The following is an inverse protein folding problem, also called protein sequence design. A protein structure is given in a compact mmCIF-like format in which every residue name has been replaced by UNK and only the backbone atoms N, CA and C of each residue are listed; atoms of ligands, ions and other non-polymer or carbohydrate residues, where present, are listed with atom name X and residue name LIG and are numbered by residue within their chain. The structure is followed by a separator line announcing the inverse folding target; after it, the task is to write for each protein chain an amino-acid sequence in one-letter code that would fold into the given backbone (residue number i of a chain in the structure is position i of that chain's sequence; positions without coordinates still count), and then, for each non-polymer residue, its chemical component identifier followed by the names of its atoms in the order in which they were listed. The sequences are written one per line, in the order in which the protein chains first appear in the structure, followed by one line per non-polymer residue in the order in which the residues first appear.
data_IF_335013930940
#
_entry.id   IF_335013930940
#
_cell.length_a   1.000
_cell.length_b   1.000
_cell.length_c   1.000
_cell.angle_alpha   90.00
_cell.angle_beta   90.00
_cell.angle_gamma   90.00
#
_symmetry.space_group_name_H-M   'P 1'
#
loop_
_entity.id
_entity.type
_entity.pdbx_description
1 polymer ?
#
# COMPACT_ATOMS: atom_id res chain seq x y z
N UNK A 1 21.33 -42.39 31.59
CA UNK A 1 22.05 -43.69 29.96
C UNK A 1 20.25 -43.72 29.29
N UNK A 2 20.40 -43.80 28.37
CA UNK A 2 19.38 -44.01 27.30
C UNK A 2 19.93 -43.22 25.75
N UNK A 3 20.58 -44.07 25.32
CA UNK A 3 21.20 -43.72 24.13
C UNK A 3 19.70 -43.60 23.00
N UNK A 4 19.77 -42.98 22.22
CA UNK A 4 18.85 -43.22 20.74
C UNK A 4 19.90 -43.10 19.47
N UNK A 5 19.94 -43.80 18.65
CA UNK A 5 20.21 -44.02 17.46
C UNK A 5 19.98 -43.49 16.23
N UNK A 6 20.63 -42.64 15.38
CA UNK A 6 19.98 -42.15 14.35
C UNK A 6 19.82 -42.92 13.35
N UNK A 7 18.79 -42.67 12.63
CA UNK A 7 18.49 -43.06 10.79
C UNK A 7 18.98 -42.15 9.80
N UNK A 8 19.91 -42.27 9.04
CA UNK A 8 20.68 -41.75 7.95
C UNK A 8 19.78 -42.20 6.86
N UNK A 9 18.72 -41.59 6.00
CA UNK A 9 18.37 -42.23 4.82
C UNK A 9 19.17 -41.58 3.66
N UNK A 10 19.47 -42.12 2.81
CA UNK A 10 19.94 -41.69 1.32
C UNK A 10 18.82 -41.38 0.51
N UNK A 11 19.16 -40.20 -0.18
CA UNK A 11 18.22 -39.85 -1.49
C UNK A 11 19.15 -40.15 -2.76
N UNK A 12 18.86 -41.25 -3.33
CA UNK A 12 19.91 -41.71 -4.57
C UNK A 12 19.27 -39.94 -5.61
N UNK A 13 20.74 -40.28 -6.41
CA UNK A 13 20.57 -39.14 -7.55
C UNK A 13 20.17 -39.89 -8.73
N UNK A 14 18.88 -39.33 -9.22
CA UNK A 14 18.93 -40.00 -10.48
C UNK A 14 19.24 -39.05 -11.82
N UNK A 15 20.36 -39.81 -12.49
CA UNK A 15 20.43 -38.68 -13.58
C UNK A 15 19.81 -38.80 -15.12
N UNK A 16 18.57 -38.05 -15.87
CA UNK A 16 18.21 -38.41 -16.93
C UNK A 16 19.12 -37.97 -17.63
N UNK A 17 19.80 -38.89 -18.72
CA UNK A 17 20.10 -38.44 -20.13
C UNK A 17 19.30 -37.88 -21.01
N UNK A 18 19.85 -36.79 -22.02
CA UNK A 18 18.86 -36.17 -23.26
C UNK A 18 19.85 -36.54 -24.10
N UNK A 19 19.11 -37.60 -25.20
CA UNK A 19 19.71 -37.92 -26.29
C UNK A 19 18.89 -36.90 -27.41
N UNK A 20 19.80 -35.85 -28.34
CA UNK A 20 19.10 -34.99 -29.22
C UNK A 20 18.69 -36.12 -30.41
N UNK A 21 18.43 -35.38 -31.28
CA UNK A 21 18.25 -34.99 -32.65
C UNK A 21 17.51 -33.95 -33.28
N UNK A 22 18.13 -33.02 -34.51
CA UNK A 22 18.17 -32.85 -35.53
C UNK A 22 17.12 -32.03 -36.16
N UNK A 23 17.73 -30.56 -36.91
CA UNK A 23 17.81 -29.94 -38.02
C UNK A 23 16.83 -30.26 -39.35
N UNK A 24 15.80 -30.19 -39.47
CA UNK A 24 15.65 -30.06 -41.00
C UNK A 24 15.33 -28.89 -41.43
N UNK A 25 16.12 -28.19 -42.30
CA UNK A 25 16.14 -26.79 -43.15
C UNK A 25 14.91 -26.95 -44.54
N UNK A 26 13.51 -26.51 -44.52
CA UNK A 26 13.16 -26.37 -45.68
C UNK A 26 13.34 -24.63 -46.39
N UNK A 27 13.14 -24.85 -48.12
CA UNK A 27 13.67 -23.74 -48.41
C UNK A 27 12.43 -23.19 -49.12
N UNK A 28 12.69 -21.31 -49.19
CA UNK A 28 11.58 -20.74 -49.89
C UNK A 28 11.79 -21.43 -51.28
N UNK A 29 11.05 -20.84 -52.22
CA UNK A 29 10.94 -20.32 -53.23
C UNK A 29 10.58 -19.10 -53.51
N UNK A 30 11.17 -18.07 -53.95
CA UNK A 30 11.25 -16.95 -55.41
C UNK A 30 10.24 -17.10 -56.27
N UNK A 31 9.48 -16.33 -56.98
CA UNK A 31 9.01 -15.50 -57.62
C UNK A 31 8.38 -14.15 -57.61
N UNK A 32 9.33 -13.09 -58.35
CA UNK A 32 8.94 -12.46 -59.55
C UNK A 32 8.10 -11.53 -59.94
N UNK A 33 9.05 -10.47 -60.15
CA UNK A 33 8.76 -9.23 -60.28
C UNK A 33 7.66 -8.78 -61.70
N UNK A 34 6.59 -7.92 -60.75
CA UNK A 34 5.78 -7.25 -62.26
C UNK A 34 5.42 -5.54 -61.77
N UNK A 35 6.06 -4.62 -62.63
CA UNK A 35 6.00 -3.65 -62.86
C UNK A 35 4.78 -3.13 -63.27
N UNK A 36 3.87 -2.23 -63.17
CA UNK A 36 3.14 -1.43 -63.66
C UNK A 36 3.21 -0.10 -62.86
N UNK A 37 3.51 1.01 -63.79
CA UNK A 37 3.15 2.21 -63.48
C UNK A 37 1.90 2.60 -63.94
N UNK A 38 0.71 3.33 -62.95
CA UNK A 38 0.08 4.40 -63.56
C UNK A 38 -0.16 5.55 -62.37
N UNK A 39 0.06 6.79 -62.68
CA UNK A 39 -0.99 7.79 -62.62
C UNK A 39 -0.89 8.12 -61.39
N UNK A 40 -0.42 9.02 -60.76
CA UNK A 40 -0.35 10.38 -59.65
C UNK A 40 -1.91 10.63 -59.65
N UNK A 41 -2.81 11.01 -58.72
CA UNK A 41 -3.95 11.90 -58.51
C UNK A 41 -3.44 12.27 -56.51
N UNK A 42 -2.88 13.70 -56.55
CA UNK A 42 -2.78 14.23 -55.60
C UNK A 42 -4.36 14.11 -54.59
N UNK A 43 -4.66 13.70 -54.05
CA UNK A 43 -5.72 14.36 -53.04
C UNK A 43 -4.96 14.39 -51.51
N UNK A 44 -4.64 16.03 -50.95
CA UNK A 44 -4.49 16.52 -49.40
C UNK A 44 -5.72 16.35 -49.00
N UNK A 45 -6.38 15.40 -48.48
CA UNK A 45 -6.69 15.46 -47.27
C UNK A 45 -6.15 16.06 -46.20
N UNK A 46 -6.29 16.96 -45.68
CA UNK A 46 -6.42 17.44 -43.95
C UNK A 46 -6.83 15.98 -43.47
N UNK A 47 -5.78 15.77 -42.89
CA UNK A 47 -5.99 14.59 -41.48
C UNK A 47 -5.64 15.53 -40.37
N UNK A 48 -6.60 16.71 -40.21
CA UNK A 48 -6.72 17.57 -38.75
C UNK A 48 -6.92 16.33 -37.67
N UNK A 49 -5.63 16.31 -37.22
CA UNK A 49 -5.36 15.33 -35.73
C UNK A 49 -5.80 16.29 -34.81
N UNK A 50 -7.65 16.23 -34.33
CA UNK A 50 -8.14 16.11 -33.26
C UNK A 50 -7.16 15.57 -32.26
N UNK A 51 -6.44 16.33 -31.91
CA UNK A 51 -5.62 16.05 -30.39
C UNK A 51 -7.14 16.57 -29.53
N UNK A 52 -7.88 16.30 -29.02
CA UNK A 52 -8.80 16.61 -28.08
C UNK A 52 -8.01 17.02 -26.71
N UNK A 53 -7.69 18.45 -26.61
CA UNK A 53 -6.58 18.71 -25.38
C UNK A 53 -7.68 18.68 -24.22
N UNK A 54 -7.34 17.57 -23.64
CA UNK A 54 -7.97 17.36 -22.41
C UNK A 54 -7.98 18.55 -21.28
N UNK A 55 -9.24 18.77 -20.92
CA UNK A 55 -9.02 19.80 -19.68
C UNK A 55 -7.89 19.44 -18.71
N UNK A 56 -7.12 20.19 -18.34
CA UNK A 56 -6.06 19.51 -17.77
C UNK A 56 -6.96 19.50 -15.96
N UNK A 57 -7.10 18.80 -15.33
CA UNK A 57 -8.01 18.85 -14.05
C UNK A 57 -7.21 19.36 -13.25
N UNK A 58 -8.05 19.99 -12.07
CA UNK A 58 -7.27 20.85 -11.25
C UNK A 58 -7.25 20.20 -9.74
N UNK A 59 -8.22 18.97 -9.42
CA UNK A 59 -8.53 18.66 -8.53
C UNK A 59 -8.13 17.26 -8.49
N UNK A 60 -7.49 16.37 -7.62
CA UNK A 60 -7.80 14.97 -7.17
C UNK A 60 -8.03 14.84 -6.08
N UNK A 61 -9.29 13.85 -6.01
CA UNK A 61 -10.13 13.50 -4.34
C UNK A 61 -8.98 11.76 -4.28
N UNK A 62 -8.82 11.54 -3.39
CA UNK A 62 -7.86 10.63 -2.57
C UNK A 62 -8.90 10.24 -1.37
N UNK A 63 -8.88 8.78 -1.93
CA UNK A 63 -9.84 7.94 -0.64
C UNK A 63 -8.61 7.06 -0.20
N UNK A 64 -8.07 7.47 1.11
CA UNK A 64 -7.68 6.47 1.29
C UNK A 64 -7.68 5.71 2.93
N UNK A 65 -7.61 4.47 2.46
CA UNK A 65 -8.16 3.96 3.44
C UNK A 65 -6.78 2.59 4.60
N UNK A 66 -7.24 2.18 5.66
CA UNK A 66 -6.72 1.34 6.49
C UNK A 66 -7.04 -0.32 5.80
N UNK A 67 -5.80 -0.78 5.58
CA UNK A 67 -6.16 -2.31 5.19
C UNK A 67 -6.81 -3.17 5.94
N UNK A 68 -7.81 -4.26 5.62
CA UNK A 68 -8.56 -5.17 6.66
C UNK A 68 -7.69 -5.75 7.72
N UNK A 69 -8.50 -5.91 8.52
CA UNK A 69 -8.57 -6.99 10.20
C UNK A 69 -7.64 -7.91 9.43
N UNK A 70 -5.99 -8.29 10.16
CA UNK A 70 -5.05 -9.00 9.69
C UNK A 70 -5.16 -10.08 11.04
N UNK A 71 -4.60 -10.90 10.84
CA UNK A 71 -4.29 -12.36 12.04
C UNK A 71 -3.58 -11.61 13.53
N UNK A 72 -2.57 -10.40 12.52
CA UNK A 72 -1.48 -10.16 13.99
C UNK A 72 -2.62 -8.90 14.56
N UNK A 73 -3.53 -8.13 14.24
CA UNK A 73 -4.39 -7.23 14.57
C UNK A 73 -5.13 -8.44 15.84
N UNK A 74 -5.14 -9.30 15.26
CA UNK A 74 -6.34 -10.24 15.80
C UNK A 74 -5.47 -10.41 17.12
N UNK A 75 -4.09 -10.76 17.19
CA UNK A 75 -3.20 -11.45 18.41
C UNK A 75 -2.99 -10.33 18.99
N UNK A 76 -3.11 -9.37 18.31
CA UNK A 76 -2.34 -8.03 19.24
C UNK A 76 -0.79 -7.76 19.47
N UNK A 77 -0.48 -8.17 18.21
CA UNK A 77 1.04 -8.01 17.95
C UNK A 77 0.90 -6.92 17.05
N UNK A 78 2.10 -6.30 16.71
CA UNK A 78 3.10 -5.47 16.42
C UNK A 78 3.30 -5.61 14.64
N UNK A 79 3.07 -4.91 13.73
CA UNK A 79 2.61 -5.05 12.52
C UNK A 79 3.07 -4.13 11.83
N UNK A 80 3.99 -3.71 11.79
CA UNK A 80 5.23 -3.16 10.47
C UNK A 80 4.99 -3.61 9.04
N UNK A 81 6.53 -3.83 9.08
CA UNK A 81 6.58 -4.52 7.67
C UNK A 81 6.65 -5.86 7.29
N UNK A 82 6.21 -6.68 9.10
CA UNK A 82 6.38 -8.02 8.42
C UNK A 82 4.56 -8.08 8.22
N UNK A 83 4.19 -9.06 7.52
CA UNK A 83 2.93 -9.46 6.87
C UNK A 83 2.16 -10.47 7.12
N UNK A 84 1.11 -10.24 7.53
CA UNK A 84 -0.21 -11.07 7.82
C UNK A 84 -1.71 -11.17 7.06
N UNK A 85 -2.05 -12.16 6.64
CA UNK A 85 -3.46 -12.63 5.61
C UNK A 85 -4.31 -11.43 6.62
N UNK A 86 -5.50 -11.15 6.01
CA UNK A 86 -6.69 -11.07 6.54
C UNK A 86 -7.48 -12.22 7.13
N UNK A 87 -8.18 -11.62 8.13
CA UNK A 87 -9.21 -12.30 8.61
C UNK A 87 -10.52 -12.72 7.81
N UNK A 88 -11.09 -13.76 8.45
CA UNK A 88 -12.79 -14.13 8.07
C UNK A 88 -13.77 -12.49 8.41
N UNK A 89 -13.14 -11.70 9.04
CA UNK A 89 -13.77 -10.24 9.80
C UNK A 89 -13.42 -9.19 8.93
N UNK A 90 -11.53 -9.08 8.26
CA UNK A 90 -11.05 -8.56 7.67
C UNK A 90 -11.34 -8.32 6.38
N UNK A 91 -11.92 -9.68 5.68
CA UNK A 91 -12.17 -9.93 4.69
C UNK A 91 -13.61 -9.63 4.47
N UNK A 92 -14.47 -9.70 5.41
CA UNK A 92 -15.92 -8.67 5.12
C UNK A 92 -16.12 -7.36 5.70
N UNK A 93 -15.18 -6.94 5.99
CA UNK A 93 -15.21 -5.31 6.34
C UNK A 93 -14.63 -4.63 5.42
N UNK A 94 -13.66 -5.37 4.29
CA UNK A 94 -13.43 -4.55 2.96
C UNK A 94 -14.08 -5.19 2.01
N UNK A 95 -15.24 -6.23 1.73
CA UNK A 95 -16.03 -6.48 1.44
C UNK A 95 -17.24 -5.11 1.76
N UNK A 96 -17.51 -4.96 2.37
CA UNK A 96 -18.49 -3.95 2.88
C UNK A 96 -18.04 -2.79 2.58
N UNK A 97 -16.94 -2.19 2.75
CA UNK A 97 -16.76 -1.19 2.36
C UNK A 97 -16.40 -0.89 0.80
N UNK A 98 -16.34 -2.29 -0.17
CA UNK A 98 -16.50 -2.13 -1.28
C UNK A 98 -17.99 -1.41 -2.11
N UNK A 99 -18.80 -3.03 -1.25
CA UNK A 99 -20.16 -2.39 -1.78
C UNK A 99 -20.92 -1.17 -1.06
N UNK A 100 -20.32 -0.27 -0.23
CA UNK A 100 -20.52 0.86 0.38
C UNK A 100 -19.79 1.67 -0.65
N UNK A 101 -18.58 1.93 -1.03
CA UNK A 101 -18.50 2.87 -2.00
C UNK A 101 -19.25 2.61 -3.62
N UNK A 102 -19.69 1.49 -4.09
CA UNK A 102 -20.40 1.56 -4.71
C UNK A 102 -21.91 1.96 -4.75
N UNK A 103 -22.58 2.14 -3.89
CA UNK A 103 -23.83 2.27 -3.19
C UNK A 103 -23.74 4.35 -3.31
N UNK A 104 -22.54 4.79 -2.89
CA UNK A 104 -22.02 5.98 -3.15
C UNK A 104 -21.87 6.44 -4.72
N UNK A 105 -21.75 5.37 -5.47
CA UNK A 105 -21.57 6.15 -7.17
C UNK A 105 -20.25 6.36 -6.91
N UNK A 106 -19.19 6.00 -6.27
CA UNK A 106 -17.48 6.71 -6.17
C UNK A 106 -17.00 5.44 -7.34
N UNK A 107 -16.28 6.10 -8.17
CA UNK A 107 -15.76 5.36 -9.49
C UNK A 107 -14.51 5.89 -9.66
N UNK A 108 -13.29 4.80 -9.15
CA UNK A 108 -11.92 5.12 -9.50
C UNK A 108 -11.48 5.08 -10.81
N UNK A 109 -10.24 6.16 -10.70
CA UNK A 109 -9.75 6.33 -12.23
C UNK A 109 -8.11 5.27 -12.33
N UNK A 110 -7.91 5.45 -10.85
CA UNK A 110 -6.87 4.44 -10.16
C UNK A 110 -7.07 4.00 -8.97
N UNK A 111 -5.62 2.81 -8.77
CA UNK A 111 -5.67 2.31 -7.99
C UNK A 111 -4.31 2.22 -6.87
N UNK A 112 -3.55 2.54 -5.97
CA UNK A 112 -2.55 2.69 -4.90
C UNK A 112 -2.50 1.79 -4.45
N UNK A 113 -1.60 1.30 -3.87
CA UNK A 113 -1.37 0.23 -2.74
C UNK A 113 0.09 0.04 -2.01
N UNK A 114 0.09 0.06 -0.87
CA UNK A 114 0.99 -0.39 0.11
C UNK A 114 1.57 -1.98 -0.85
N UNK A 115 2.75 -2.25 -0.71
CA UNK A 115 3.58 -3.11 -1.25
C UNK A 115 2.77 -4.89 -0.41
N UNK A 116 2.45 -4.53 0.65
CA UNK A 116 2.45 -5.21 1.94
C UNK A 116 1.02 -6.47 1.11
N UNK A 117 1.00 -7.85 1.56
CA UNK A 117 0.16 -8.39 0.73
C UNK A 117 -1.62 -8.17 1.46
N UNK A 118 -1.81 -7.97 3.08
CA UNK A 118 -2.68 -7.17 3.25
C UNK A 118 -3.37 -6.21 3.03
N UNK A 119 -2.39 -5.07 2.39
CA UNK A 119 -3.04 -3.96 1.28
C UNK A 119 -3.54 -4.21 0.05
N UNK A 120 -2.71 -5.02 -0.53
CA UNK A 120 -3.32 -5.75 -2.09
C UNK A 120 -5.13 -6.45 -1.88
N UNK A 121 -4.42 -7.32 -0.77
CA UNK A 121 -5.59 -7.91 -0.75
C UNK A 121 -6.88 -7.46 -0.63
N UNK A 122 -6.80 -6.19 0.56
CA UNK A 122 -7.61 -5.43 0.60
C UNK A 122 -8.32 -4.51 -0.69
N UNK A 123 -7.35 -4.11 -1.19
CA UNK A 123 -7.66 -3.59 -2.91
C UNK A 123 -8.09 -4.83 -4.14
N UNK A 124 -8.19 -5.51 -3.87
CA UNK A 124 -8.60 -6.30 -4.85
C UNK A 124 -10.20 -6.69 -4.66
N UNK A 125 -10.44 -7.07 -2.69
CA UNK A 125 -11.61 -7.08 -2.60
C UNK A 125 -12.37 -6.03 -2.60
N UNK A 126 -11.81 -4.24 -2.34
CA UNK A 126 -12.96 -3.27 -2.48
C UNK A 126 -13.17 -3.30 -4.39
N UNK A 127 -12.34 -3.55 -5.01
CA UNK A 127 -12.54 -3.70 -6.85
C UNK A 127 -13.33 -4.90 -7.02
N UNK A 128 -12.96 -5.82 -6.69
CA UNK A 128 -14.13 -7.11 -6.54
C UNK A 128 -15.66 -6.73 -6.05
N UNK A 129 -16.14 -6.17 -5.24
CA UNK A 129 -17.28 -5.61 -4.78
C UNK A 129 -17.76 -4.50 -5.74
N UNK A 130 -16.84 -3.74 -6.03
CA UNK A 130 -17.51 -2.14 -6.80
C UNK A 130 -17.49 -2.87 -7.88
N UNK A 131 -17.12 -3.73 -8.72
CA UNK A 131 -16.97 -4.10 -10.02
C UNK A 131 -16.42 -3.73 -10.93
N UNK A 132 -15.27 -3.08 -10.67
CA UNK A 132 -14.36 -2.23 -11.14
C UNK A 132 -13.19 -3.60 -11.36
N UNK A 133 -12.45 -3.13 -12.48
CA UNK A 133 -11.12 -4.14 -12.87
C UNK A 133 -9.90 -3.02 -13.85
N UNK A 134 -9.66 -2.45 -12.21
CA UNK A 134 -8.14 -1.74 -12.37
C UNK A 134 -6.79 -2.18 -12.06
N UNK A 135 -6.01 -1.80 -12.86
CA UNK A 135 -4.42 -1.89 -12.54
C UNK A 135 -4.20 -1.38 -11.06
N UNK A 136 -3.67 -2.66 -10.22
CA UNK A 136 -3.41 -2.24 -8.77
C UNK A 136 -1.97 -1.76 -8.44
N UNK A 137 -1.46 -0.44 -8.70
CA UNK A 137 -0.33 -0.05 -8.43
C UNK A 137 0.65 -0.25 -7.22
N UNK A 138 1.79 -0.86 -6.87
CA UNK A 138 2.46 -1.14 -5.67
C UNK A 138 3.18 -0.14 -5.62
N UNK A 139 3.47 0.41 -4.81
CA UNK A 139 4.43 1.35 -4.21
C UNK A 139 5.22 0.90 -2.15
N UNK A 140 6.08 0.48 -2.58
CA UNK A 140 6.88 0.61 -1.12
C UNK A 140 6.84 1.31 -0.04
N UNK A 141 6.63 2.78 -0.42
CA UNK A 141 6.68 4.48 0.37
C UNK A 141 5.16 3.86 0.75
N UNK A 142 4.48 3.53 0.54
CA UNK A 142 3.07 3.37 1.39
C UNK A 142 2.79 2.26 2.68
N UNK A 143 4.25 1.50 2.46
CA UNK A 143 4.21 0.68 3.98
C UNK A 143 4.18 0.81 5.11
N UNK A 144 3.48 0.54 6.37
CA UNK A 144 3.61 1.20 7.46
C UNK A 144 5.21 1.19 8.13
N UNK A 145 4.88 1.97 9.45
CA UNK A 145 6.51 1.95 10.04
C UNK A 145 7.05 0.52 9.97
N UNK A 146 8.42 0.91 9.82
CA UNK A 146 9.30 -0.32 9.89
C UNK A 146 9.67 -0.40 11.94
N UNK A 147 9.00 -1.65 12.03
CA UNK A 147 9.45 -1.70 13.39
C UNK A 147 11.00 -2.31 13.64
N UNK A 148 11.32 -2.64 12.85
CA UNK A 148 12.60 -3.48 12.68
C UNK A 148 12.40 -4.57 13.59
N UNK A 149 13.73 -4.95 14.39
CA UNK A 149 13.35 -6.03 15.35
C UNK A 149 12.57 -6.21 16.43
N UNK A 150 11.17 -5.23 16.18
CA UNK A 150 10.00 -5.39 17.50
C UNK A 150 8.86 -5.85 16.65
N UNK A 151 9.30 -5.90 15.26
CA UNK A 151 7.85 -7.23 14.18
C UNK A 151 7.45 -8.13 14.95
N UNK A 152 6.50 -7.88 14.72
CA UNK A 152 5.57 -9.45 15.53
C UNK A 152 5.66 -9.92 16.90
N UNK A 153 6.43 -9.03 18.11
CA UNK A 153 6.31 -8.68 19.16
C UNK A 153 4.74 -8.33 19.60
N UNK A 154 4.42 -8.83 21.10
CA UNK A 154 3.17 -8.08 21.83
C UNK A 154 3.26 -7.22 21.58
N UNK A 155 2.44 -6.15 21.39
CA UNK A 155 1.94 -4.94 21.42
C UNK A 155 2.29 -4.08 22.71
N UNK A 156 1.81 -4.70 23.77
CA UNK A 156 2.19 -4.41 25.59
C UNK A 156 3.77 -4.00 25.84
N UNK A 157 4.41 -5.24 24.66
CA UNK A 157 5.87 -5.52 25.18
C UNK A 157 6.77 -4.49 24.37
N UNK A 158 6.42 -4.35 22.97
CA UNK A 158 6.72 -2.82 22.17
C UNK A 158 6.59 -1.84 22.81
N UNK A 159 5.22 -1.54 23.33
CA UNK A 159 5.29 -0.28 24.02
C UNK A 159 5.64 -0.05 25.29
N UNK A 160 5.46 -1.02 26.16
CA UNK A 160 6.31 -0.98 27.41
C UNK A 160 7.85 -0.36 27.08
N UNK A 161 8.54 -1.05 26.41
CA UNK A 161 10.02 -0.94 26.05
C UNK A 161 10.02 0.81 25.76
N UNK A 162 9.37 1.23 24.69
CA UNK A 162 9.53 2.47 24.14
C UNK A 162 8.62 3.66 25.52
N UNK A 163 7.84 3.21 26.22
CA UNK A 163 7.42 3.93 27.73
C UNK A 163 8.82 3.93 28.73
N UNK A 164 10.06 2.92 29.61
CA UNK A 164 10.11 2.76 30.08
C UNK A 164 11.73 3.62 29.46
N UNK A 165 12.29 3.48 27.83
CA UNK A 165 13.28 4.03 27.77
C UNK A 165 12.91 5.87 27.20
N UNK A 166 11.67 6.15 27.36
CA UNK A 166 11.12 7.78 27.60
C UNK A 166 11.18 7.85 29.30
N UNK A 167 11.41 7.03 30.35
CA UNK A 167 11.08 7.02 31.62
C UNK A 167 9.41 7.61 32.22
N UNK A 168 8.94 6.69 31.09
CA UNK A 168 7.29 6.42 31.72
C UNK A 168 6.81 5.16 32.07
N UNK A 169 5.53 5.19 32.76
CA UNK A 169 5.09 3.47 32.32
C UNK A 169 4.30 3.30 31.79
N UNK A 170 4.23 2.10 31.22
CA UNK A 170 2.96 1.72 29.97
C UNK A 170 1.61 2.51 30.20
N UNK A 171 1.42 2.50 31.36
CA UNK A 171 0.10 3.01 31.70
C UNK A 171 -0.01 4.72 31.48
N UNK A 172 0.84 5.74 32.08
CA UNK A 172 0.98 6.79 32.09
C UNK A 172 1.29 6.85 30.52
N UNK A 173 1.99 6.40 29.09
CA UNK A 173 1.92 6.46 28.36
C UNK A 173 0.76 6.42 27.28
N UNK A 174 0.12 5.51 27.53
CA UNK A 174 -1.45 4.66 27.50
C UNK A 174 -2.22 5.78 27.66
N UNK A 175 -2.21 6.39 28.66
CA UNK A 175 -2.97 7.95 29.55
C UNK A 175 -2.53 9.20 28.69
N UNK A 176 -1.56 9.13 28.13
CA UNK A 176 -1.34 10.73 27.49
C UNK A 176 -1.60 10.17 25.79
N UNK A 177 -1.53 9.29 25.28
CA UNK A 177 -2.35 8.90 24.18
C UNK A 177 -3.56 9.03 24.00
N UNK A 178 -4.32 9.36 25.24
CA UNK A 178 -5.74 9.76 25.28
C UNK A 178 -5.97 11.08 25.17
N UNK A 179 -5.20 12.41 25.54
CA UNK A 179 -5.17 13.15 26.04
C UNK A 179 -4.28 14.23 24.82
N UNK A 180 -3.35 13.55 24.25
CA UNK A 180 -2.58 14.42 22.96
C UNK A 180 -2.93 13.94 21.32
N UNK A 181 -2.41 15.23 20.64
CA UNK A 181 -2.89 14.44 19.46
C UNK A 181 -2.52 13.26 18.81
N UNK A 182 -2.61 13.05 17.44
CA UNK A 182 -1.85 11.66 17.56
C UNK A 182 -0.22 11.77 17.18
N UNK A 183 0.13 13.33 16.69
CA UNK A 183 1.39 13.61 16.17
C UNK A 183 2.37 13.47 17.52
N UNK A 184 2.11 14.10 18.40
CA UNK A 184 2.47 14.01 20.02
C UNK A 184 2.45 12.55 20.54
N UNK A 185 2.19 10.99 20.02
CA UNK A 185 2.34 10.30 20.47
C UNK A 185 2.97 9.62 19.81
N UNK A 186 2.66 9.53 18.29
CA UNK A 186 3.37 8.77 17.26
C UNK A 186 4.69 9.05 16.86
N UNK A 187 4.85 10.10 16.84
CA UNK A 187 6.89 11.10 16.04
C UNK A 187 7.52 10.47 17.62
N UNK A 188 7.27 10.54 18.98
CA UNK A 188 7.98 10.19 20.03
C UNK A 188 8.19 8.42 20.01
N UNK A 189 7.32 7.99 19.10
CA UNK A 189 7.35 6.07 19.26
C UNK A 189 7.84 5.77 18.32
N UNK A 190 8.10 6.78 17.10
CA UNK A 190 9.04 6.10 16.39
C UNK A 190 10.18 6.84 15.93
N UNK A 191 11.20 7.77 16.95
CA UNK A 191 12.12 8.12 17.47
C UNK A 191 12.79 7.26 17.91
N UNK A 192 12.31 7.10 19.30
CA UNK A 192 12.34 5.99 20.41
C UNK A 192 12.38 4.57 19.83
N UNK A 193 12.02 4.46 19.45
CA UNK A 193 11.90 2.72 18.56
C UNK A 193 13.13 2.82 17.57
N UNK A 194 13.57 3.50 16.63
CA UNK A 194 14.43 3.98 16.44
C UNK A 194 16.02 3.64 16.66
N UNK A 195 15.72 4.58 17.64
CA UNK A 195 16.82 4.62 18.97
C UNK A 195 17.31 3.12 19.33
N UNK A 196 16.10 2.55 19.76
CA UNK A 196 16.35 1.38 20.82
C UNK A 196 16.58 -0.12 19.66
N UNK A 197 16.11 0.24 18.60
CA UNK A 197 16.48 -1.04 17.92
C UNK A 197 18.23 -0.60 16.93
N UNK A 198 18.18 0.29 16.28
CA UNK A 198 19.71 0.78 15.99
C UNK A 198 20.81 -0.45 15.90
N UNK A 199 20.92 -0.17 16.81
CA UNK A 199 22.49 -1.93 17.44
C UNK A 199 21.90 -2.82 16.93
N UNK A 200 20.48 -3.17 17.66
CA UNK A 200 20.06 -4.51 17.61
C UNK A 200 19.98 -4.98 15.91
N UNK A 201 19.30 -4.04 15.31
CA UNK A 201 18.77 -4.62 13.75
C UNK A 201 20.62 -4.63 13.34
N UNK A 202 21.82 -4.03 13.32
CA UNK A 202 23.05 -4.21 12.75
C UNK A 202 23.27 -5.02 13.15
N UNK A 203 23.42 -5.53 14.09
CA UNK A 203 24.15 -6.95 15.01
C UNK A 203 23.33 -8.33 14.18
N UNK A 204 21.45 -8.45 14.17
CA UNK A 204 20.56 -9.15 13.62
C UNK A 204 20.97 -9.45 12.34
N UNK A 205 21.05 -8.10 11.52
CA UNK A 205 21.32 -8.22 10.33
C UNK A 205 19.84 -7.95 9.46
N UNK A 206 19.09 -7.02 10.29
CA UNK A 206 18.26 -6.39 10.06
C UNK A 206 18.02 -4.97 9.30
N UNK A 207 16.67 -5.16 8.86
CA UNK A 207 16.25 -3.25 8.30
C UNK A 207 16.47 -2.75 9.95
N UNK A 208 16.38 -1.45 10.34
CA UNK A 208 16.53 -0.75 11.30
C UNK A 208 14.67 -0.34 11.77
N UNK A 209 14.21 -0.11 12.84
CA UNK A 209 13.33 0.90 12.75
C UNK A 209 13.22 2.20 12.23
N UNK A 210 12.55 2.56 11.57
CA UNK A 210 12.23 4.01 10.73
C UNK A 210 12.22 5.50 11.68
N UNK A 211 12.58 5.97 11.80
CA UNK A 211 12.21 7.42 12.46
C UNK A 211 11.25 8.00 12.07
N UNK A 212 10.49 9.56 12.88
CA UNK A 212 9.36 9.60 11.94
C UNK A 212 10.03 10.81 10.94
N UNK A 213 11.16 11.44 10.88
CA UNK A 213 11.46 11.94 9.40
C UNK A 213 11.25 11.35 8.09
N UNK A 214 11.79 10.34 8.32
CA UNK A 214 12.69 9.06 6.96
C UNK A 214 10.94 8.85 6.96
N UNK A 215 10.18 8.84 7.71
CA UNK A 215 8.47 7.85 7.82
C UNK A 215 7.60 9.47 6.98
N UNK A 216 7.76 10.30 7.51
CA UNK A 216 7.46 11.54 6.69
C UNK A 216 7.76 12.30 4.91
N UNK A 217 9.20 11.95 5.10
CA UNK A 217 9.74 12.16 3.56
C UNK A 217 9.45 10.57 2.57
N UNK A 218 9.28 9.74 2.87
CA UNK A 218 8.31 8.66 2.32
C UNK A 218 6.86 8.89 1.53
N UNK A 219 6.18 8.90 3.12
CA UNK A 219 4.94 9.52 2.51
C UNK A 219 4.51 10.80 1.63
N UNK A 220 5.25 11.87 1.91
CA UNK A 220 5.26 12.87 0.93
C UNK A 220 5.61 12.85 -0.12
N UNK A 221 6.54 11.95 -0.28
CA UNK A 221 7.07 11.98 -1.60
C UNK A 221 6.31 11.39 -2.59
N UNK A 222 5.43 9.76 -1.73
CA UNK A 222 4.68 8.89 -2.58
C UNK A 222 2.92 9.94 -3.27
N UNK A 223 2.69 10.36 -1.86
CA UNK A 223 1.37 11.21 -2.63
C UNK A 223 1.96 12.20 -3.44
N UNK A 224 2.45 12.96 -3.15
CA UNK A 224 3.22 13.82 -4.57
C UNK A 224 3.27 13.38 -5.70
N UNK A 225 4.07 12.03 -5.61
CA UNK A 225 3.62 11.16 -7.33
C UNK A 225 2.45 10.69 -7.54
N UNK A 226 1.69 10.52 -6.86
CA UNK A 226 0.30 10.03 -6.73
C UNK A 226 -0.45 11.36 -7.77
N UNK A 227 -0.49 11.85 -6.65
CA UNK A 227 -1.35 13.43 -7.56
C UNK A 227 -0.50 14.07 -8.46
N UNK A 228 0.53 14.30 -8.41
CA UNK A 228 1.07 14.30 -9.94
C UNK A 228 0.88 13.72 -11.19
N UNK A 229 1.11 12.67 -10.89
CA UNK A 229 0.25 11.39 -12.10
C UNK A 229 -1.22 11.48 -12.19
N UNK A 230 -1.90 11.40 -11.43
CA UNK A 230 -3.40 11.50 -11.24
C UNK A 230 -3.18 13.08 -12.58
N UNK A 231 -3.10 14.30 -12.08
CA UNK A 231 -3.62 15.40 -12.50
C UNK A 231 -2.67 15.09 -14.44
N UNK A 232 -1.41 14.61 -14.36
CA UNK A 232 -0.98 14.16 -15.83
C UNK A 232 -2.06 13.55 -17.08
N UNK A 233 -2.59 12.23 -16.09
CA UNK A 233 -3.14 11.51 -16.48
C UNK A 233 -4.69 11.85 -17.10
N UNK A 234 -5.22 13.19 -15.89
CA UNK A 234 -6.81 13.63 -15.80
C UNK A 234 -7.18 12.21 -14.91
N UNK A 235 -6.90 11.88 -13.52
CA UNK A 235 -7.70 10.87 -12.38
C UNK A 235 -7.93 11.70 -11.69
N UNK A 236 -9.64 11.62 -11.47
CA UNK A 236 -10.14 12.18 -10.47
C UNK A 236 -10.41 11.89 -9.29
N UNK A 237 -10.61 10.71 -9.37
CA UNK A 237 -10.92 9.68 -8.06
C UNK A 237 -9.60 8.51 -7.72
N UNK A 238 -9.29 9.00 -6.74
CA UNK A 238 -7.91 7.34 -6.53
C UNK A 238 -8.07 6.71 -5.56
N UNK A 239 -7.90 5.69 -5.14
CA UNK A 239 -7.79 4.57 -4.30
C UNK A 239 -6.45 4.57 -3.66
N UNK A 240 -6.30 4.60 -2.18
CA UNK A 240 -4.74 4.40 -1.79
C UNK A 240 -5.11 3.66 -0.49
N UNK A 241 -4.10 2.99 -0.80
CA UNK A 241 -4.69 1.26 0.50
C UNK A 241 -3.72 1.29 0.79
N UNK A 242 -3.16 1.30 2.45
CA UNK A 242 -2.32 1.82 3.56
C UNK A 242 -2.53 1.30 4.90
N UNK A 243 -1.58 1.78 5.60
CA UNK A 243 -1.83 1.39 7.13
C UNK A 243 -1.78 2.47 8.21
N UNK A 244 -2.47 2.31 9.14
CA UNK A 244 -2.68 3.11 10.62
C UNK A 244 -2.06 4.21 10.75
N UNK A 245 -0.77 3.91 11.22
CA UNK A 245 0.34 4.85 11.40
C UNK A 245 0.80 5.66 10.08
N UNK A 246 0.97 5.29 8.92
CA UNK A 246 1.14 5.64 8.16
C UNK A 246 0.57 6.93 7.51
N UNK A 247 -1.16 6.56 7.45
CA UNK A 247 -1.93 7.15 7.06
C UNK A 247 -2.45 8.53 7.83
N UNK A 248 -2.03 8.17 9.11
CA UNK A 248 -2.77 9.06 10.33
C UNK A 248 -1.41 10.17 10.20
N UNK A 249 -0.19 9.63 9.77
CA UNK A 249 1.03 10.46 9.67
C UNK A 249 1.07 11.48 8.45
N UNK A 250 0.77 10.94 7.42
CA UNK A 250 0.46 11.76 6.21
C UNK A 250 -0.80 12.75 6.29
N UNK A 251 -1.69 12.46 6.62
CA UNK A 251 -2.88 13.51 7.27
C UNK A 251 -2.51 14.52 8.21
N UNK A 252 -1.85 14.01 9.05
CA UNK A 252 -0.99 15.49 10.27
C UNK A 252 -0.32 16.42 9.83
N UNK A 253 0.04 15.52 8.84
CA UNK A 253 1.88 16.45 7.96
C UNK A 253 1.00 17.54 6.90
N UNK A 254 -0.01 16.89 6.18
CA UNK A 254 -0.53 17.78 5.34
C UNK A 254 -1.79 18.79 5.85
N UNK A 255 -2.52 18.21 6.93
CA UNK A 255 -3.32 19.75 7.14
C UNK A 255 -3.29 19.25 8.56
N UNK A 256 -3.23 20.39 9.13
CA UNK A 256 -2.48 20.27 10.80
C UNK A 256 -3.70 20.45 11.23
N UNK A 257 -4.95 20.59 10.49
CA UNK A 257 -6.47 20.76 11.32
C UNK A 257 -7.16 18.91 11.46
N UNK A 258 -6.59 18.39 10.68
CA UNK A 258 -6.60 16.97 10.65
C UNK A 258 -7.31 16.50 11.80
N UNK A 259 -8.25 15.69 12.07
CA UNK A 259 -8.72 15.24 13.64
C UNK A 259 -8.18 13.94 13.71
N UNK A 260 -7.03 13.32 13.48
CA UNK A 260 -6.87 11.99 12.92
C UNK A 260 -6.40 11.38 14.85
N UNK A 261 -7.86 10.21 15.07
CA UNK A 261 -8.26 9.61 16.15
C UNK A 261 -6.63 8.96 17.16
N UNK A 262 -6.27 9.65 18.05
CA UNK A 262 -4.63 9.49 18.84
C UNK A 262 -4.95 7.49 19.39
N UNK A 263 -6.28 7.02 19.15
CA UNK A 263 -5.77 5.48 19.50
C UNK A 263 -5.77 5.03 17.68
N UNK A 264 -5.73 5.51 16.78
CA UNK A 264 -5.32 5.27 15.17
C UNK A 264 -6.34 5.30 14.41
N UNK A 265 -6.38 4.48 13.42
CA UNK A 265 -7.46 4.73 12.41
C UNK A 265 -7.75 3.11 12.24
N UNK A 266 -9.16 3.04 12.22
CA UNK A 266 -9.98 1.45 12.00
C UNK A 266 -9.81 1.16 10.41
N UNK A 267 -9.90 -0.41 11.05
CA UNK A 267 -9.94 -1.40 9.55
C UNK A 267 -10.77 -0.69 8.53
N UNK A 268 -10.36 -0.47 7.81
CA UNK A 268 -10.84 -0.34 6.34
C UNK A 268 -11.93 0.77 6.49
N UNK A 269 -11.22 1.64 7.37
CA UNK A 269 -12.16 3.24 7.51
C UNK A 269 -11.50 4.10 6.59
N UNK A 270 -12.09 5.04 5.69
CA UNK A 270 -11.56 5.96 4.91
C UNK A 270 -11.39 7.43 5.13
N UNK A 271 -10.28 8.28 4.68
CA UNK A 271 -9.79 9.17 5.21
C UNK A 271 -9.94 9.77 3.76
N UNK A 272 -10.88 10.75 3.17
CA UNK A 272 -11.50 11.50 2.19
C UNK A 272 -10.32 12.76 2.22
N UNK A 273 -9.21 12.87 1.30
CA UNK A 273 -8.24 14.10 0.61
C UNK A 273 -8.69 14.21 -0.38
N UNK A 274 -9.10 15.58 -0.52
CA UNK A 274 -8.79 16.66 -1.97
C UNK A 274 -7.76 17.68 -1.85
N UNK A 275 -7.33 17.45 -2.89
CA UNK A 275 -5.67 18.29 -3.74
C UNK A 275 -6.40 19.50 -4.72
N UNK A 276 -6.23 20.49 -4.58
CA UNK A 276 -6.47 21.02 -5.66
C UNK A 276 -5.20 22.50 -5.52
N UNK A 277 -5.10 22.62 -6.61
CA UNK A 277 -3.68 23.69 -6.97
C UNK A 277 -2.83 22.99 -6.11
N UNK A 278 -2.18 21.93 -5.92
CA UNK A 278 -0.86 21.80 -4.74
C UNK A 278 -1.45 21.44 -3.23
N UNK A 279 -2.71 22.16 -3.09
CA UNK A 279 -3.24 22.63 -1.56
C UNK A 279 -3.76 20.87 -1.21
N UNK A 280 -2.88 20.34 -0.57
CA UNK A 280 -4.42 19.47 0.50
C UNK A 280 -5.15 19.94 1.63
N UNK A 281 -6.53 19.42 1.42
CA UNK A 281 -7.28 19.77 2.30
C UNK A 281 -8.44 18.05 2.75
N UNK A 282 -8.17 18.25 4.22
CA UNK A 282 -8.32 16.58 4.78
C UNK A 282 -10.04 17.31 5.22
N UNK A 283 -10.58 16.19 4.35
CA UNK A 283 -12.57 16.26 4.29
C UNK A 283 -12.63 15.36 5.54
N UNK A 284 -12.56 14.21 5.31
CA UNK A 284 -12.67 13.36 6.23
C UNK A 284 -11.50 12.38 6.89
N UNK A 285 -11.84 12.27 8.13
CA UNK A 285 -10.37 11.11 8.65
C UNK A 285 -11.53 10.06 9.34
N UNK A 286 -11.14 8.72 8.91
CA UNK A 286 -11.59 7.40 9.83
C UNK A 286 -12.75 7.28 9.53
N UNK A 287 -13.46 7.57 8.39
CA UNK A 287 -14.87 7.06 8.21
C UNK A 287 -15.04 6.12 7.97
N UNK A 288 -16.48 5.23 8.48
CA UNK A 288 -16.78 3.79 8.91
C UNK A 288 -18.20 3.91 7.71
N UNK A 289 -18.75 4.74 7.64
CA UNK A 289 -19.44 5.34 7.00
C UNK A 289 -20.47 4.27 5.64
N UNK A 290 -18.84 4.21 5.07
CA UNK A 290 -18.94 3.48 3.40
C UNK A 290 -19.03 1.74 3.93
N UNK A 291 -18.49 1.49 4.82
CA UNK A 291 -18.10 0.23 5.57
C UNK A 291 -19.51 -0.39 6.10
N UNK A 292 -20.55 0.40 6.67
CA UNK A 292 -21.08 0.41 7.21
C UNK A 292 -22.63 0.72 5.98
N UNK A 293 -22.65 1.09 5.55
CA UNK A 293 -23.54 0.52 4.14
C UNK A 293 -24.24 -0.24 3.12
N UNK A 294 -22.96 -0.67 3.39
CA UNK A 294 -22.17 -1.98 2.41
C UNK A 294 -22.72 -3.02 3.70
N UNK A 295 -23.21 -3.03 4.47
CA UNK A 295 -23.25 -4.76 5.29
C UNK A 295 -24.64 -4.79 5.12
#
# INVERSE_FOLDING_TARGET
MKKFTGYMSAFLLGIMILTGCQTSSVKQPETAVSKTETAVTKNETEKASAEESAEAIDTVTLYITRHGKTMLNTSDRSQGWIDAPLTPAGIEVASALGRGLKLEGVEFDAVYTSDSGRAIETAEIILKEKGQNLEIHKDKRLREFNFGTYEGMPNDEMWGAIAAAQGMTLEDMMASMQTGSFMDTVAPFADTLAQLDKDKAAEEGNWPAEDIASIKDRLQAVFSDIVKESMDKGYTEVLVVSHGLSIGTFLSTVDADAKVPSAGLKNASVSKVVVKDGKYTVETVNDLSYAERGK
#
